data_IF_867979765563
#
_entry.id   IF_867979765563
#
_cell.length_a   1.000
_cell.length_b   1.000
_cell.length_c   1.000
_cell.angle_alpha   90.00
_cell.angle_beta   90.00
_cell.angle_gamma   90.00
#
_symmetry.space_group_name_H-M   'P 1'
#
loop_
_entity.id
_entity.type
_entity.pdbx_description
1 polymer ?
#
# COMPACT_ATOMS: atom_id res chain seq x y z
N UNK A 1 -3.99 -0.97 -15.37
CA UNK A 1 -3.69 -2.36 -15.97
C UNK A 1 -5.21 -2.90 -15.68
N UNK A 2 -5.99 -2.97 -14.92
CA UNK A 2 -7.68 -3.18 -15.04
C UNK A 2 -8.50 -2.78 -16.04
N UNK A 3 -8.68 -1.40 -16.45
CA UNK A 3 -9.27 -1.11 -17.22
C UNK A 3 -9.09 -1.46 -18.82
N UNK A 4 -7.84 -1.55 -19.18
CA UNK A 4 -7.53 -2.43 -20.34
C UNK A 4 -7.78 -3.73 -20.54
N UNK A 5 -7.72 -4.43 -19.19
CA UNK A 5 -8.19 -6.10 -19.44
C UNK A 5 -9.79 -6.22 -19.78
N UNK A 6 -10.50 -5.09 -19.10
CA UNK A 6 -11.71 -4.85 -19.26
C UNK A 6 -12.39 -4.70 -20.94
N UNK A 7 -11.15 -3.52 -21.49
CA UNK A 7 -11.56 -2.51 -22.91
C UNK A 7 -11.93 -1.68 -22.25
N UNK A 8 -12.31 -1.04 -21.20
CA UNK A 8 -13.65 -0.26 -20.77
C UNK A 8 -12.81 0.91 -19.83
N UNK A 9 -13.01 2.53 -20.20
CA UNK A 9 -12.57 3.33 -19.11
C UNK A 9 -13.16 2.75 -18.05
N UNK A 10 -12.76 3.16 -16.90
CA UNK A 10 -12.37 3.06 -15.30
C UNK A 10 -13.78 3.90 -14.81
N UNK A 11 -15.01 3.56 -14.07
CA UNK A 11 -15.66 4.11 -13.75
C UNK A 11 -15.80 5.26 -13.29
N UNK A 12 -14.69 5.56 -12.64
CA UNK A 12 -14.83 6.78 -12.10
C UNK A 12 -13.00 7.13 -11.39
N UNK A 13 -12.65 8.31 -12.31
CA UNK A 13 -11.32 9.03 -11.91
C UNK A 13 -11.61 9.78 -10.70
N UNK A 14 -12.57 10.58 -10.52
CA UNK A 14 -12.84 11.24 -9.26
C UNK A 14 -12.79 10.15 -8.11
N UNK A 15 -12.91 9.09 -7.87
CA UNK A 15 -12.77 7.82 -7.17
C UNK A 15 -11.45 7.28 -6.56
N UNK A 16 -10.85 7.41 -7.58
CA UNK A 16 -9.44 7.24 -8.13
C UNK A 16 -8.65 8.19 -7.40
N UNK A 17 -9.07 9.07 -7.97
CA UNK A 17 -8.05 10.89 -7.18
C UNK A 17 -8.15 10.41 -5.86
N UNK A 18 -9.92 10.26 -4.89
CA UNK A 18 -9.98 10.46 -3.56
C UNK A 18 -9.19 9.27 -2.90
N UNK A 19 -9.30 8.23 -3.25
CA UNK A 19 -8.13 6.96 -3.30
C UNK A 19 -6.67 7.13 -2.99
N UNK A 20 -6.06 7.87 -4.05
CA UNK A 20 -5.31 8.61 -4.00
C UNK A 20 -4.35 9.50 -2.69
N UNK A 21 -5.50 10.42 -2.69
CA UNK A 21 -4.99 11.44 -1.69
C UNK A 21 -5.46 10.63 -0.01
N UNK A 22 -6.38 9.73 0.37
CA UNK A 22 -6.72 9.02 1.13
C UNK A 22 -5.60 8.02 1.51
N UNK A 23 -4.55 7.22 0.48
CA UNK A 23 -3.70 6.55 0.49
C UNK A 23 -2.43 7.21 0.76
N UNK A 24 -2.11 8.45 0.03
CA UNK A 24 -1.01 9.33 0.55
C UNK A 24 -1.20 10.21 1.97
N UNK A 25 -2.31 10.34 2.63
CA UNK A 25 -2.45 10.93 3.71
C UNK A 25 -2.19 10.00 5.22
N UNK A 26 -2.89 8.99 4.62
CA UNK A 26 -2.69 7.57 5.45
C UNK A 26 -1.22 7.20 5.44
N UNK A 27 -0.43 6.92 4.79
CA UNK A 27 0.71 6.47 4.43
C UNK A 27 2.31 7.39 5.26
N UNK A 28 1.67 8.90 5.21
CA UNK A 28 2.53 9.62 5.73
C UNK A 28 2.32 10.08 6.95
N UNK A 29 1.10 9.91 7.77
CA UNK A 29 0.56 9.99 9.07
C UNK A 29 1.33 8.64 9.20
N UNK A 30 1.01 7.13 8.74
CA UNK A 30 1.89 6.19 9.61
C UNK A 30 3.20 6.53 9.70
N UNK A 31 3.87 6.71 8.54
CA UNK A 31 5.46 6.80 8.42
C UNK A 31 5.58 7.99 9.56
N UNK A 32 5.24 9.05 9.81
CA UNK A 32 5.39 9.95 10.70
C UNK A 32 4.98 9.46 12.11
N UNK A 33 3.95 8.62 12.45
CA UNK A 33 3.94 7.78 13.72
C UNK A 33 5.20 7.14 14.24
N UNK A 34 5.62 6.16 12.99
CA UNK A 34 6.40 5.45 13.35
C UNK A 34 8.00 5.49 13.48
N UNK A 35 8.17 6.87 13.03
CA UNK A 35 9.46 7.74 13.41
C UNK A 35 9.32 8.06 14.52
N UNK A 36 8.00 8.83 15.19
CA UNK A 36 7.91 9.07 16.01
C UNK A 36 8.23 7.86 17.24
N UNK A 37 7.64 7.13 16.81
CA UNK A 37 7.54 5.57 18.26
C UNK A 37 9.39 5.24 17.94
N UNK A 38 10.14 4.96 16.69
CA UNK A 38 11.58 4.47 16.65
C UNK A 38 12.40 5.05 17.06
N UNK A 39 12.23 6.92 17.17
CA UNK A 39 13.16 7.27 17.54
C UNK A 39 13.08 7.34 19.45
N UNK A 40 11.74 7.40 19.77
CA UNK A 40 11.43 7.68 21.47
C UNK A 40 11.59 6.35 22.16
N UNK A 41 11.57 5.44 21.34
CA UNK A 41 11.85 3.76 22.00
C UNK A 41 13.27 3.72 21.53
N UNK A 42 14.15 3.80 20.71
CA UNK A 42 15.94 4.01 20.68
C UNK A 42 16.11 4.44 21.80
N UNK A 43 15.66 5.93 21.89
CA UNK A 43 16.46 6.90 23.11
C UNK A 43 16.05 6.09 24.35
N UNK A 44 15.09 5.91 24.88
CA UNK A 44 14.81 5.52 26.12
C UNK A 44 15.46 3.71 26.17
N UNK A 45 16.08 3.16 25.29
CA UNK A 45 16.43 2.20 25.70
C UNK A 45 18.08 2.77 25.58
N UNK A 46 18.73 3.54 25.43
CA UNK A 46 19.77 4.26 25.62
C UNK A 46 19.92 4.82 26.96
N UNK A 47 18.86 5.24 27.67
CA UNK A 47 18.49 5.41 28.69
C UNK A 47 19.21 5.16 29.82
N UNK A 48 20.68 5.94 30.30
CA UNK A 48 21.83 4.99 31.55
C UNK A 48 21.54 5.57 32.54
N UNK A 49 21.14 5.53 33.78
CA UNK A 49 21.46 6.58 34.83
C UNK A 49 22.79 6.91 35.28
N UNK A 50 23.14 7.69 36.50
CA UNK A 50 24.69 8.39 36.47
C UNK A 50 25.24 7.48 37.26
N UNK A 51 24.78 5.99 37.63
CA UNK A 51 25.50 4.75 38.02
C UNK A 51 25.04 3.22 37.01
N UNK A 52 24.99 3.91 36.10
CA UNK A 52 25.18 2.91 34.77
C UNK A 52 24.24 2.04 34.60
N UNK A 53 23.09 1.82 35.39
CA UNK A 53 21.77 1.31 35.23
C UNK A 53 20.93 1.69 34.46
N UNK A 54 19.98 0.81 33.29
CA UNK A 54 19.13 1.18 32.92
C UNK A 54 17.79 2.34 33.59
N UNK A 55 17.78 3.39 32.96
CA UNK A 55 16.92 4.21 33.98
C UNK A 55 14.85 3.85 33.38
N UNK A 56 14.98 3.28 32.19
CA UNK A 56 13.57 2.14 31.89
C UNK A 56 13.45 1.06 32.18
N UNK A 57 12.78 0.54 32.90
CA UNK A 57 12.62 -0.86 32.74
C UNK A 57 11.70 -1.14 31.74
N UNK A 58 11.86 -2.14 30.63
CA UNK A 58 10.99 -2.42 29.27
C UNK A 58 9.79 -2.25 29.10
N UNK A 59 9.26 -2.78 30.82
CA UNK A 59 7.57 -2.81 30.59
C UNK A 59 7.33 -1.26 30.46
N UNK A 60 8.17 -0.13 30.90
CA UNK A 60 7.79 1.27 30.99
C UNK A 60 7.45 1.72 29.16
N UNK A 61 8.84 1.69 28.89
CA UNK A 61 9.04 1.98 27.16
C UNK A 61 7.95 1.14 26.71
N UNK A 62 7.50 0.00 27.10
CA UNK A 62 6.27 -0.27 25.97
C UNK A 62 4.91 -0.02 26.79
N UNK A 63 4.80 1.01 27.89
CA UNK A 63 3.52 1.44 28.23
C UNK A 63 3.56 2.83 27.49
N UNK A 64 5.08 3.53 27.28
CA UNK A 64 5.22 4.84 26.26
C UNK A 64 4.54 5.15 25.09
N UNK A 65 5.28 3.51 24.63
CA UNK A 65 4.78 3.43 23.02
C UNK A 65 3.12 3.30 22.97
N UNK A 66 2.17 3.20 24.23
CA UNK A 66 0.54 3.26 23.36
C UNK A 66 0.09 4.25 22.39
N UNK A 67 0.58 5.46 22.65
CA UNK A 67 -0.43 6.69 21.88
C UNK A 67 0.39 6.39 20.35
N UNK A 68 1.61 5.59 19.98
CA UNK A 68 2.08 5.68 18.82
C UNK A 68 1.13 4.67 18.05
N UNK A 69 0.83 3.70 18.82
CA UNK A 69 0.44 2.31 18.52
C UNK A 69 -0.85 2.44 17.95
N UNK A 70 -1.32 3.65 18.70
CA UNK A 70 -3.04 3.91 18.36
C UNK A 70 -3.31 4.79 16.98
N UNK A 71 -2.23 6.09 17.08
CA UNK A 71 -1.96 6.83 16.14
C UNK A 71 -1.83 6.01 14.54
N UNK A 72 -0.70 4.55 14.72
CA UNK A 72 -0.84 3.85 13.40
C UNK A 72 -1.63 3.17 13.18
N UNK A 73 -2.62 2.87 14.36
CA UNK A 73 -4.57 2.11 13.77
C UNK A 73 -5.05 3.12 13.31
N UNK A 74 -5.24 4.01 13.51
CA UNK A 74 -5.95 5.39 12.83
C UNK A 74 -5.58 5.54 11.35
N UNK A 75 -3.85 5.56 11.15
CA UNK A 75 -3.50 5.21 9.71
C UNK A 75 -3.84 4.53 8.75
N UNK A 76 -3.63 3.30 9.33
CA UNK A 76 -4.35 2.33 8.48
C UNK A 76 -5.41 1.83 8.20
N UNK A 77 -6.44 2.36 9.34
CA UNK A 77 -8.00 2.68 8.94
C UNK A 77 -8.28 3.95 7.68
N UNK A 78 -7.80 4.75 7.76
CA UNK A 78 -7.48 6.18 6.73
C UNK A 78 -7.10 5.09 5.23
N UNK A 79 -6.11 4.16 5.50
CA UNK A 79 -5.39 3.51 4.19
C UNK A 79 -6.48 2.33 3.76
N UNK A 80 -7.13 1.82 4.83
CA UNK A 80 -7.88 0.81 4.51
C UNK A 80 -9.63 1.19 3.56
N UNK A 81 -9.63 2.42 4.55
CA UNK A 81 -10.83 3.18 3.67
C UNK A 81 -10.66 3.25 2.08
N UNK A 82 -9.54 4.18 2.01
CA UNK A 82 -9.22 4.29 0.70
C UNK A 82 -8.97 3.01 -0.16
N UNK A 83 -8.39 1.72 0.41
CA UNK A 83 -8.38 0.53 -0.69
C UNK A 83 -9.65 -0.31 -0.59
N UNK A 84 -10.56 -0.14 0.03
CA UNK A 84 -12.05 -0.17 -0.57
C UNK A 84 -12.91 0.33 -1.38
N UNK A 85 -12.74 1.90 -0.98
CA UNK A 85 -12.84 2.67 -2.31
C UNK A 85 -12.35 2.29 -3.57
N UNK A 86 -10.82 2.04 -3.47
CA UNK A 86 -10.70 1.59 -5.34
C UNK A 86 -11.32 0.12 -5.34
N UNK A 87 -11.36 -1.02 -4.58
CA UNK A 87 -12.24 -2.35 -4.29
C UNK A 87 -13.37 -2.00 -5.48
N UNK A 88 -14.22 -0.66 -4.32
CA UNK A 88 -16.17 -0.85 -5.20
C UNK A 88 -15.75 -0.12 -6.02
N UNK A 89 -14.54 0.45 -6.68
CA UNK A 89 -14.51 1.02 -7.85
C UNK A 89 -14.52 0.35 -8.82
N UNK A 90 -13.22 -0.45 -8.93
CA UNK A 90 -12.82 -1.94 -9.69
C UNK A 90 -14.47 -3.15 -10.07
N UNK A 91 -14.73 -3.03 -8.79
CA UNK A 91 -16.21 -4.19 -8.78
C UNK A 91 -17.30 -3.77 -9.69
N UNK A 92 -17.22 -2.12 -9.34
CA UNK A 92 -18.56 -1.20 -10.47
C UNK A 92 -18.15 -1.50 -11.77
N UNK A 93 -16.72 -1.34 -11.91
CA UNK A 93 -15.87 -1.28 -13.81
C UNK A 93 -15.99 -2.75 -14.22
N UNK A 94 -16.47 -3.63 -13.38
CA UNK A 94 -16.00 -5.11 -13.85
C UNK A 94 -17.44 -6.05 -13.66
N UNK A 95 -18.20 -5.48 -12.85
CA UNK A 95 -19.84 -5.42 -12.76
C UNK A 95 -20.41 -5.24 -14.34
N UNK A 96 -20.58 -6.26 -15.04
CA UNK A 96 -21.57 -5.74 -16.46
C UNK A 96 -20.58 -5.90 -17.68
N UNK A 97 -19.16 -6.18 -17.01
CA UNK A 97 -18.09 -6.19 -18.48
C UNK A 97 -17.26 -7.68 -18.49
N UNK A 98 -17.58 -8.47 -19.36
CA UNK A 98 -16.23 -9.71 -19.95
C UNK A 98 -14.85 -9.11 -20.15
N UNK A 99 -13.65 -9.44 -19.69
CA UNK A 99 -12.51 -9.55 -19.97
C UNK A 99 -12.35 -9.91 -21.63
N UNK A 100 -12.02 -8.65 -21.93
CA UNK A 100 -11.79 -8.58 -23.55
C UNK A 100 -10.40 -9.75 -23.51
N UNK A 101 -10.75 -10.30 -24.63
CA UNK A 101 -9.61 -11.21 -25.04
C UNK A 101 -8.48 -10.04 -26.07
N UNK A 102 -7.39 -10.28 -25.15
CA UNK A 102 -6.41 -9.42 -25.81
C UNK A 102 -6.18 -10.50 -26.67
N UNK A 103 -6.39 -10.43 -28.38
CA UNK A 103 -5.36 -11.25 -29.49
C UNK A 103 -4.05 -10.27 -29.55
N UNK A 104 -2.94 -11.22 -28.73
CA UNK A 104 -1.81 -10.50 -29.60
C UNK A 104 -1.21 -10.29 -30.42
N UNK A 105 -0.90 -8.86 -30.78
CA UNK A 105 -0.66 -8.49 -32.03
C UNK A 105 -0.04 -9.45 -32.53
N UNK A 106 -0.56 -9.48 -34.09
CA UNK A 106 0.44 -10.59 -34.89
C UNK A 106 2.16 -10.11 -34.85
N UNK A 107 3.15 -11.03 -34.64
CA UNK A 107 4.22 -11.28 -33.85
C UNK A 107 4.84 -10.70 -36.26
N UNK A 108 5.46 -10.27 -35.86
CA UNK A 108 6.32 -9.48 -37.12
C UNK A 108 7.06 -10.58 -37.63
N UNK A 109 7.16 -10.95 -39.05
CA UNK A 109 7.68 -12.05 -39.73
C UNK A 109 8.88 -12.31 -39.74
N UNK A 110 9.89 -11.29 -38.88
CA UNK A 110 11.59 -11.24 -38.82
C UNK A 110 11.52 -11.88 -37.18
N UNK A 111 10.46 -12.08 -36.74
CA UNK A 111 10.67 -12.78 -35.43
C UNK A 111 9.86 -14.15 -34.95
N UNK A 112 8.83 -14.24 -36.22
CA UNK A 112 8.34 -15.45 -35.82
C UNK A 112 9.47 -16.31 -36.47
N UNK A 113 9.50 -17.43 -35.44
CA UNK A 113 10.40 -18.84 -35.23
C UNK A 113 10.13 -19.24 -36.43
N UNK A 114 11.16 -19.48 -37.43
CA UNK A 114 11.32 -20.18 -38.48
C UNK A 114 10.79 -21.45 -38.30
N UNK A 115 9.64 -21.58 -39.51
CA UNK A 115 9.60 -23.13 -39.08
C UNK A 115 10.24 -24.04 -39.96
N UNK A 116 11.23 -24.28 -40.01
CA UNK A 116 12.71 -24.39 -40.34
C UNK A 116 13.10 -25.47 -39.39
N UNK A 117 12.24 -27.27 -39.37
CA UNK A 117 13.02 -28.02 -38.64
C UNK A 117 11.52 -29.22 -38.55
N UNK A 118 11.05 -29.68 -39.55
CA UNK A 118 10.94 -31.13 -39.74
C UNK A 118 10.16 -31.56 -40.81
N UNK A 119 11.62 -31.79 -41.87
CA UNK A 119 11.42 -32.83 -42.95
C UNK A 119 10.59 -34.09 -43.10
#
# INVERSE_FOLDING_TARGET
MVPRLVGAPLYSVRLANIHFWMALAGTMLYIVSMWGAGVSQGLLWLSVDEIGELSFSFKDIMASMQPFYALRLIAGLIFLIGTCLMAFNLFKTLAGRHAVVVKAPPVDPAYAMVKEVAA
#
